data_IF_166449508304
#
_entry.id   IF_166449508304
#
_cell.length_a   1.000
_cell.length_b   1.000
_cell.length_c   1.000
_cell.angle_alpha   90.00
_cell.angle_beta   90.00
_cell.angle_gamma   90.00
#
_symmetry.space_group_name_H-M   'P 1'
#
loop_
_entity.id
_entity.type
_entity.pdbx_description
1 polymer ?
#
# COMPACT_ATOMS: atom_id res chain seq x y z
N UNK A 1 -4.72 -39.46 -27.68
CA UNK A 1 -4.53 -38.05 -27.53
C UNK A 1 -5.59 -37.73 -26.74
N UNK A 2 -5.14 -38.19 -24.69
CA UNK A 2 -5.80 -37.78 -23.49
C UNK A 2 -5.77 -35.76 -23.42
N UNK A 3 -7.07 -35.69 -23.69
CA UNK A 3 -7.03 -34.57 -23.32
C UNK A 3 -7.41 -34.64 -21.82
N UNK A 4 -5.85 -33.53 -21.41
CA UNK A 4 -6.07 -33.56 -19.86
C UNK A 4 -6.98 -32.52 -19.46
N UNK A 5 -7.80 -32.84 -18.64
CA UNK A 5 -9.52 -31.92 -17.95
C UNK A 5 -8.60 -30.85 -16.83
N UNK A 6 -8.27 -30.19 -17.23
CA UNK A 6 -7.75 -29.03 -16.05
C UNK A 6 -9.08 -28.89 -15.62
N UNK A 7 -9.10 -29.35 -14.51
CA UNK A 7 -10.44 -28.88 -13.09
C UNK A 7 -9.49 -27.76 -12.89
N UNK A 8 -10.28 -26.44 -13.07
CA UNK A 8 -10.39 -25.50 -12.89
C UNK A 8 -11.01 -25.41 -11.11
N UNK A 9 -10.26 -25.82 -10.65
CA UNK A 9 -10.46 -25.38 -8.95
C UNK A 9 -11.64 -24.10 -8.80
N UNK A 10 -12.66 -23.97 -9.06
CA UNK A 10 -13.43 -23.31 -8.41
C UNK A 10 -12.75 -22.67 -6.83
N UNK A 11 -12.11 -21.59 -7.27
CA UNK A 11 -12.03 -21.25 -5.62
C UNK A 11 -12.94 -20.90 -4.79
N UNK A 12 -13.18 -21.25 -3.70
CA UNK A 12 -14.23 -21.24 -3.18
C UNK A 12 -14.69 -19.30 -2.72
N UNK A 13 -15.90 -18.89 -3.66
CA UNK A 13 -15.77 -17.46 -3.33
C UNK A 13 -15.64 -16.51 -1.97
N UNK A 14 -16.02 -17.57 -1.21
CA UNK A 14 -15.79 -16.88 -0.24
C UNK A 14 -14.28 -17.03 0.73
N UNK A 15 -13.43 -17.64 -0.18
CA UNK A 15 -11.72 -17.38 0.23
C UNK A 15 -11.33 -16.39 -0.89
N UNK A 16 -11.88 -15.65 -1.98
CA UNK A 16 -11.29 -14.89 -2.77
C UNK A 16 -11.67 -13.09 -1.73
N UNK A 17 -13.06 -13.37 -1.35
CA UNK A 17 -13.51 -12.01 -0.59
C UNK A 17 -12.58 -12.03 0.84
N UNK A 18 -12.52 -12.58 1.47
CA UNK A 18 -11.53 -12.96 2.53
C UNK A 18 -9.94 -12.36 1.60
N UNK A 19 -9.89 -12.85 0.90
CA UNK A 19 -8.17 -12.35 0.34
C UNK A 19 -8.33 -11.11 0.09
N UNK A 20 -9.50 -10.62 -0.50
CA UNK A 20 -9.69 -9.02 -0.98
C UNK A 20 -10.15 -8.16 0.43
N UNK A 21 -10.73 -8.72 1.22
CA UNK A 21 -10.60 -7.26 2.52
C UNK A 21 -9.25 -7.38 3.18
N UNK A 22 -8.33 -8.26 3.02
CA UNK A 22 -6.83 -8.27 3.87
C UNK A 22 -5.76 -8.01 3.29
N UNK A 23 -6.70 -7.64 1.60
CA UNK A 23 -5.13 -7.52 0.88
C UNK A 23 -5.97 -5.64 0.96
N UNK A 24 -7.25 -5.37 1.02
CA UNK A 24 -7.38 -4.05 1.42
C UNK A 24 -6.63 -3.31 2.46
N UNK A 25 -6.48 -4.25 3.91
CA UNK A 25 -6.46 -3.87 5.48
C UNK A 25 -4.87 -3.46 4.69
N UNK A 26 -4.19 -4.42 4.07
CA UNK A 26 -2.73 -4.29 4.21
C UNK A 26 -2.28 -3.03 3.35
N UNK A 27 -3.00 -2.66 2.36
CA UNK A 27 -3.44 -1.48 1.55
C UNK A 27 -2.97 -0.66 2.38
N UNK A 28 -4.19 -0.26 3.04
CA UNK A 28 -4.19 0.86 4.21
C UNK A 28 -3.42 1.25 5.04
N UNK A 29 -2.99 -0.22 5.87
CA UNK A 29 -1.48 -0.30 6.72
C UNK A 29 -0.27 0.46 5.89
N UNK A 30 -0.30 0.06 4.51
CA UNK A 30 1.08 0.32 3.75
C UNK A 30 0.72 2.07 3.50
N UNK A 31 -0.44 2.03 2.93
CA UNK A 31 -0.31 3.71 2.65
C UNK A 31 -0.11 4.84 3.77
N UNK A 32 -0.64 3.67 5.55
CA UNK A 32 -0.19 4.77 6.64
C UNK A 32 1.53 5.23 6.72
N UNK A 33 1.93 4.16 6.83
CA UNK A 33 2.92 4.11 6.65
C UNK A 33 3.76 4.32 5.32
N UNK A 34 3.76 4.69 4.56
CA UNK A 34 4.06 5.25 3.02
C UNK A 34 4.08 7.15 3.35
N UNK A 35 2.49 7.62 4.38
CA UNK A 35 2.85 8.97 4.31
C UNK A 35 3.57 9.30 5.68
N UNK A 36 3.83 8.13 7.01
CA UNK A 36 4.67 8.34 7.65
C UNK A 36 6.01 8.88 7.04
N UNK A 37 6.28 7.85 6.41
CA UNK A 37 7.53 8.08 5.88
C UNK A 37 7.95 9.05 5.38
N UNK A 38 6.68 9.49 4.08
CA UNK A 38 7.37 11.23 3.91
C UNK A 38 7.24 12.16 4.61
N UNK A 39 6.40 12.20 5.68
CA UNK A 39 6.70 13.70 6.34
C UNK A 39 8.12 12.83 7.58
N UNK A 40 8.54 11.91 7.74
CA UNK A 40 9.69 12.17 8.28
C UNK A 40 10.83 12.59 6.83
N UNK A 41 10.76 11.89 6.00
CA UNK A 41 11.95 12.51 4.83
C UNK A 41 11.52 13.71 5.00
N UNK A 42 10.50 14.63 5.03
CA UNK A 42 10.75 16.12 4.83
C UNK A 42 11.28 16.48 5.54
N UNK A 43 10.78 16.18 6.57
CA UNK A 43 11.07 16.79 8.04
C UNK A 43 13.24 16.72 7.88
N UNK A 44 13.57 15.41 7.56
CA UNK A 44 15.03 15.44 7.70
C UNK A 44 15.76 16.55 6.49
N UNK A 45 14.95 16.54 5.49
CA UNK A 45 15.22 17.22 4.01
C UNK A 45 15.24 18.51 4.77
N UNK A 46 14.44 19.12 5.50
CA UNK A 46 14.43 20.57 5.86
C UNK A 46 15.46 21.07 6.94
N UNK A 47 15.57 19.73 7.89
CA UNK A 47 16.69 19.92 8.99
C UNK A 47 18.37 20.09 8.66
N UNK A 48 18.39 19.16 7.37
CA UNK A 48 19.49 19.14 6.20
C UNK A 48 19.57 20.89 5.68
N UNK A 49 18.69 21.50 5.27
CA UNK A 49 18.58 22.92 4.90
C UNK A 49 18.92 23.76 5.66
N UNK A 50 18.58 23.77 6.85
CA UNK A 50 18.58 24.66 7.61
C UNK A 50 20.15 24.66 8.66
N UNK A 51 20.52 23.46 8.33
CA UNK A 51 22.41 22.47 8.77
C UNK A 51 23.13 23.16 7.72
N UNK A 52 22.57 23.19 6.70
CA UNK A 52 23.77 24.03 5.44
C UNK A 52 23.79 25.48 5.34
N UNK A 53 22.49 26.17 6.13
CA UNK A 53 22.53 27.58 6.68
C UNK A 53 23.45 27.88 7.08
N UNK A 54 23.26 27.08 8.41
CA UNK A 54 24.25 27.17 9.80
C UNK A 54 25.66 26.90 9.82
N UNK A 55 25.99 26.06 8.68
CA UNK A 55 27.51 26.18 8.21
C UNK A 55 28.04 24.92 9.79
N UNK A 56 27.46 24.26 9.65
CA UNK A 56 27.34 22.95 11.20
C UNK A 56 27.81 21.45 9.91
N UNK A 57 28.69 20.83 9.52
CA UNK A 57 29.34 20.30 8.60
C UNK A 57 29.32 19.01 9.49
N UNK A 58 29.50 18.34 10.78
CA UNK A 58 29.46 17.61 11.57
C UNK A 58 28.65 16.25 11.28
N UNK A 59 27.46 16.94 11.40
CA UNK A 59 26.17 15.99 11.43
C UNK A 59 25.42 15.76 9.66
N UNK A 60 26.02 16.70 8.94
CA UNK A 60 25.96 16.39 7.81
C UNK A 60 25.35 15.13 7.27
N UNK A 61 26.16 14.41 6.89
CA UNK A 61 27.08 13.48 6.59
C UNK A 61 25.61 11.83 7.44
N UNK A 62 25.13 12.11 8.84
CA UNK A 62 24.15 11.20 8.99
C UNK A 62 23.09 11.54 8.37
N UNK A 63 22.81 12.71 8.38
CA UNK A 63 21.46 13.19 8.23
C UNK A 63 21.37 13.15 6.29
N UNK A 64 22.30 12.85 5.66
CA UNK A 64 22.08 12.62 4.30
C UNK A 64 21.41 11.07 4.58
N UNK A 65 22.20 10.07 5.20
CA UNK A 65 22.14 8.57 4.84
C UNK A 65 20.72 8.51 5.49
N UNK A 66 20.67 9.35 6.39
CA UNK A 66 18.63 8.94 7.06
C UNK A 66 18.14 9.18 5.71
N UNK A 67 18.36 10.67 5.24
CA UNK A 67 17.31 10.88 4.02
C UNK A 67 17.66 9.51 3.12
N UNK A 68 18.40 8.86 2.77
CA UNK A 68 18.82 7.99 1.52
C UNK A 68 18.05 6.31 2.29
N UNK A 69 18.50 6.52 3.50
CA UNK A 69 17.01 5.02 4.21
C UNK A 69 15.99 5.27 4.10
N UNK A 70 15.11 6.75 4.24
CA UNK A 70 14.30 7.01 4.18
C UNK A 70 13.53 7.10 3.12
N UNK A 71 14.19 7.17 1.95
CA UNK A 71 13.61 6.81 0.33
C UNK A 71 13.88 5.76 0.02
N UNK A 72 14.30 5.61 0.25
CA UNK A 72 14.70 4.23 0.13
C UNK A 72 13.38 3.02 0.81
N UNK A 73 12.74 3.41 2.32
CA UNK A 73 12.00 3.21 2.44
C UNK A 73 10.09 2.98 1.87
N UNK A 74 10.60 4.53 1.15
CA UNK A 74 9.59 5.24 0.37
C UNK A 74 9.20 4.30 -0.80
N UNK A 75 10.30 4.07 -1.24
CA UNK A 75 10.11 3.38 -3.05
C UNK A 75 9.74 1.87 -2.63
N UNK A 76 10.43 0.77 -1.67
CA UNK A 76 9.45 -0.09 -0.97
C UNK A 76 8.51 0.15 -0.84
N UNK A 77 7.91 0.38 0.03
CA UNK A 77 6.42 0.78 0.26
C UNK A 77 5.21 1.06 -1.05
N UNK A 78 5.86 1.74 -2.17
CA UNK A 78 5.61 1.96 -3.27
C UNK A 78 5.19 0.71 -4.06
N UNK A 79 6.53 0.06 -4.14
CA UNK A 79 6.26 -1.26 -4.97
C UNK A 79 5.58 -2.45 -4.33
N UNK A 80 5.63 -2.39 -3.01
CA UNK A 80 4.85 -3.70 -1.90
C UNK A 80 3.16 -3.17 -2.12
N UNK A 81 2.71 -1.86 -2.26
CA UNK A 81 1.39 -1.68 -2.73
C UNK A 81 1.22 -2.07 -4.18
N UNK A 82 1.81 -1.31 -5.27
CA UNK A 82 1.51 -1.74 -6.60
C UNK A 82 1.62 -3.57 -6.72
N UNK A 83 2.63 -3.89 -6.18
CA UNK A 83 2.57 -5.81 -6.30
C UNK A 83 1.29 -5.90 -5.55
N UNK A 84 0.50 -5.59 -4.66
CA UNK A 84 -0.70 -5.68 -3.67
C UNK A 84 -2.07 -5.56 -4.53
N UNK A 85 -1.97 -4.27 -5.63
CA UNK A 85 -2.70 -4.11 -6.25
C UNK A 85 -2.61 -4.84 -7.72
N UNK A 86 -1.42 -5.50 -8.59
CA UNK A 86 -1.63 -6.13 -9.53
C UNK A 86 -1.71 -7.59 -9.08
N UNK A 87 -1.54 -8.23 -7.86
CA UNK A 87 -2.62 -9.59 -7.23
C UNK A 87 -3.89 -9.22 -6.92
N UNK A 88 -4.35 -8.33 -6.22
CA UNK A 88 -5.47 -8.26 -5.70
C UNK A 88 -6.13 -6.99 -6.57
N UNK A 89 -6.96 -7.29 -7.53
CA UNK A 89 -7.99 -5.47 -8.02
C UNK A 89 -8.58 -5.10 -7.06
N UNK A 90 -8.50 -4.92 -6.07
CA UNK A 90 -8.63 -3.62 -4.66
C UNK A 90 -9.33 -2.23 -5.25
N UNK A 91 -9.47 -2.12 -6.68
CA UNK A 91 -9.66 -0.98 -7.32
C UNK A 91 -10.94 -0.77 -7.77
N UNK A 92 -11.76 -2.60 -7.31
CA UNK A 92 -12.72 -2.66 -7.95
C UNK A 92 -13.98 -3.03 -6.47
N UNK A 93 -13.90 -3.03 -5.13
CA UNK A 93 -14.17 -3.96 -4.45
C UNK A 93 -14.40 -2.21 -3.47
N UNK A 94 -14.32 -1.27 -3.63
CA UNK A 94 -14.54 -0.20 -3.20
C UNK A 94 -16.17 0.29 -4.14
N UNK A 95 -16.57 -0.39 -4.69
CA UNK A 95 -18.15 -0.21 -5.59
C UNK A 95 -19.16 -1.21 -4.89
N UNK A 96 -18.18 -2.21 -4.43
CA UNK A 96 -19.96 -3.54 -4.14
C UNK A 96 -20.41 -3.81 -2.86
N UNK A 97 -19.90 -2.61 -2.14
CA UNK A 97 -20.75 -2.58 -0.90
C UNK A 97 -21.89 -1.15 -0.71
N UNK A 98 -22.24 -0.72 -1.94
CA UNK A 98 -23.72 -0.49 -2.23
C UNK A 98 -24.30 -1.53 -1.80
N UNK A 99 -25.13 -2.00 -0.75
CA UNK A 99 -25.67 -2.89 -0.44
C UNK A 99 -27.25 -2.57 -0.62
N UNK A 100 -27.73 -1.89 -1.88
CA UNK A 100 -29.10 -1.82 -1.97
C UNK A 100 -29.72 -2.91 -1.69
N UNK A 101 -29.95 -3.87 -0.32
CA UNK A 101 -31.48 -4.36 -0.71
C UNK A 101 -32.59 -3.67 -0.91
N UNK A 102 -33.41 -4.41 -1.91
CA UNK A 102 -34.85 -3.78 -2.36
C UNK A 102 -35.76 -4.41 -1.25
N UNK A 103 -35.98 -3.53 -0.49
CA UNK A 103 -37.16 -3.63 0.76
C UNK A 103 -38.33 -4.28 -0.23
N UNK A 104 -38.85 -5.52 -0.58
CA UNK A 104 -39.58 -5.45 -1.14
C UNK A 104 -40.69 -5.33 0.11
N UNK A 105 -41.56 -4.27 0.12
CA UNK A 105 -42.96 -3.95 0.84
C UNK A 105 -43.82 -4.97 0.14
N UNK A 106 -44.35 -6.29 0.53
CA UNK A 106 -45.38 -6.48 0.25
C UNK A 106 -46.49 -6.10 1.28
N UNK A 107 -47.98 -5.81 0.85
CA UNK A 107 -49.21 -6.41 1.23
C UNK A 107 -49.51 -4.91 2.10
#
# INVERSE_FOLDING_TARGET
MNGDLIKVVDLNPQTHDADLRQAQYFHDLLGEQRAVAWRELANHIASLERRQQRGKPSSHARLQRLIGAKRSEVVVLDQLMCALNDRFPISLVAQSDNGEYPVRISG
#
